data_IF_307768821451
#
_entry.id   IF_307768821451
#
_cell.length_a   1.000
_cell.length_b   1.000
_cell.length_c   1.000
_cell.angle_alpha   90.00
_cell.angle_beta   90.00
_cell.angle_gamma   90.00
#
_symmetry.space_group_name_H-M   'P 1'
#
loop_
_entity.id
_entity.type
_entity.pdbx_description
1 polymer ?
#
# COMPACT_ATOMS: atom_id res chain seq x y z
N UNK A 1 -51.48 44.75 -16.36
CA UNK A 1 -50.31 44.74 -14.75
C UNK A 1 -50.01 43.30 -14.07
N UNK A 2 -49.76 42.07 -14.67
CA UNK A 2 -48.24 41.70 -14.32
C UNK A 2 -48.45 40.62 -13.09
N UNK A 3 -48.71 39.62 -13.04
CA UNK A 3 -48.21 38.46 -13.31
C UNK A 3 -47.16 38.92 -12.10
N UNK A 4 -46.61 37.77 -11.00
CA UNK A 4 -45.25 37.47 -10.55
C UNK A 4 -45.95 36.47 -9.16
N UNK A 5 -46.72 35.59 -9.24
CA UNK A 5 -47.13 34.63 -8.03
C UNK A 5 -47.22 33.00 -8.86
N UNK A 6 -46.73 32.32 -8.61
CA UNK A 6 -46.34 30.97 -9.11
C UNK A 6 -45.20 31.05 -9.65
N UNK A 7 -43.66 30.61 -9.75
CA UNK A 7 -42.81 30.26 -10.03
C UNK A 7 -41.43 29.50 -9.11
N UNK A 8 -41.66 29.84 -7.58
CA UNK A 8 -40.59 29.14 -6.67
C UNK A 8 -41.00 27.80 -6.20
N UNK A 9 -41.32 27.28 -7.11
CA UNK A 9 -41.30 25.41 -5.66
C UNK A 9 -40.58 24.66 -6.84
N UNK A 10 -39.98 25.21 -8.18
CA UNK A 10 -39.44 24.02 -9.29
C UNK A 10 -38.22 24.28 -9.68
N UNK A 11 -37.33 24.35 -8.59
CA UNK A 11 -35.84 24.15 -9.11
C UNK A 11 -35.27 23.36 -8.03
N UNK A 12 -35.97 22.68 -7.06
CA UNK A 12 -35.20 21.67 -5.79
C UNK A 12 -35.12 20.10 -6.30
N UNK A 13 -35.32 19.83 -7.53
CA UNK A 13 -35.19 18.43 -7.38
C UNK A 13 -34.74 18.01 -9.11
N UNK A 14 -33.62 18.45 -9.14
CA UNK A 14 -32.41 17.60 -9.97
C UNK A 14 -31.33 17.93 -10.04
N UNK A 15 -30.92 17.54 -8.41
CA UNK A 15 -29.52 16.92 -8.56
C UNK A 15 -29.41 16.28 -9.54
N UNK A 16 -28.60 15.45 -10.18
CA UNK A 16 -28.44 14.50 -10.98
C UNK A 16 -28.54 13.27 -10.26
N UNK A 17 -29.72 12.51 -10.01
CA UNK A 17 -29.10 10.88 -8.96
C UNK A 17 -27.82 10.74 -9.16
N UNK A 18 -26.64 10.93 -8.23
CA UNK A 18 -25.62 9.49 -8.49
C UNK A 18 -26.34 8.35 -9.11
N UNK A 19 -26.33 8.66 -10.43
CA UNK A 19 -27.44 7.09 -10.99
C UNK A 19 -26.05 6.18 -10.31
N UNK A 20 -26.64 5.19 -9.32
CA UNK A 20 -26.39 4.30 -8.93
C UNK A 20 -25.88 3.45 -10.96
N UNK A 21 -24.32 3.31 -11.24
CA UNK A 21 -23.60 2.42 -12.11
C UNK A 21 -24.69 1.49 -12.52
N UNK A 22 -25.53 1.79 -13.64
CA UNK A 22 -25.98 0.85 -14.42
C UNK A 22 -25.21 -0.38 -15.25
N UNK A 23 -24.93 -1.39 -15.02
CA UNK A 23 -23.88 -2.04 -15.62
C UNK A 23 -24.08 -1.83 -16.80
N UNK A 24 -22.96 -0.92 -17.71
CA UNK A 24 -23.03 -0.95 -19.08
C UNK A 24 -23.50 -2.06 -19.85
N UNK A 25 -24.17 -2.15 -20.56
CA UNK A 25 -24.72 -3.37 -21.17
C UNK A 25 -23.42 -4.44 -21.84
N UNK A 26 -22.40 -3.15 -23.00
CA UNK A 26 -21.27 -3.75 -23.21
C UNK A 26 -19.92 -2.40 -23.00
N UNK A 27 -19.22 -2.66 -21.94
CA UNK A 27 -18.18 -1.98 -21.54
C UNK A 27 -17.17 -1.54 -22.29
N UNK A 28 -16.65 -0.30 -23.20
CA UNK A 28 -15.54 -0.22 -24.40
C UNK A 28 -14.39 -0.90 -23.74
N UNK A 29 -13.93 -1.27 -22.28
CA UNK A 29 -13.23 -1.65 -21.55
C UNK A 29 -13.31 -2.28 -20.22
N UNK A 30 -12.71 -3.94 -20.24
CA UNK A 30 -13.58 -4.64 -19.42
C UNK A 30 -12.00 -4.71 -18.62
N UNK A 31 -12.43 -4.70 -16.99
CA UNK A 31 -11.63 -5.37 -15.97
C UNK A 31 -12.12 -6.64 -15.31
N UNK A 32 -10.84 -7.45 -15.29
CA UNK A 32 -11.20 -8.90 -14.68
C UNK A 32 -10.30 -8.60 -13.39
N UNK A 33 -11.06 -8.40 -11.85
CA UNK A 33 -10.18 -8.30 -10.84
C UNK A 33 -10.12 -9.99 -9.77
N UNK A 34 -8.86 -10.30 -10.13
CA UNK A 34 -8.65 -11.88 -9.41
C UNK A 34 -9.35 -11.81 -7.93
N UNK A 35 -10.24 -12.37 -7.62
CA UNK A 35 -10.38 -12.83 -6.22
C UNK A 35 -10.28 -14.08 -5.61
N UNK A 36 -9.61 -14.24 -4.76
CA UNK A 36 -9.37 -15.13 -3.66
C UNK A 36 -9.70 -15.48 -2.21
N UNK A 37 -9.90 -16.27 -1.41
CA UNK A 37 -9.82 -16.68 0.31
C UNK A 37 -8.42 -15.47 0.84
N UNK A 38 -8.71 -14.70 1.56
CA UNK A 38 -7.38 -14.21 2.01
C UNK A 38 -7.16 -12.64 1.22
N UNK A 39 -8.54 -12.41 0.13
CA UNK A 39 -7.87 -11.10 -0.24
C UNK A 39 -8.37 -9.68 0.19
N UNK A 40 -7.15 -8.91 0.09
CA UNK A 40 -6.91 -8.11 1.17
C UNK A 40 -7.90 -6.66 0.41
N UNK A 41 -9.40 -6.26 1.24
CA UNK A 41 -10.27 -5.65 0.78
C UNK A 41 -10.05 -4.30 0.18
N UNK A 42 -9.28 -3.38 0.52
CA UNK A 42 -8.86 -2.51 -0.33
C UNK A 42 -8.00 -2.12 -1.83
N UNK A 43 -7.16 -3.63 -2.04
CA UNK A 43 -6.80 -3.60 -3.07
C UNK A 43 -7.38 -3.98 -4.09
N UNK A 44 -8.75 -4.35 -3.91
CA UNK A 44 -9.98 -4.55 -5.52
C UNK A 44 -10.72 -3.40 -5.19
N UNK A 45 -10.80 -3.40 -4.00
CA UNK A 45 -12.46 -2.15 -3.72
C UNK A 45 -11.81 -0.48 -4.33
N UNK A 46 -10.61 -0.34 -4.09
CA UNK A 46 -10.30 1.06 -4.14
C UNK A 46 -9.85 1.10 -5.89
N UNK A 47 -9.33 0.04 -6.38
CA UNK A 47 -9.53 0.26 -7.60
C UNK A 47 -10.80 -0.43 -8.60
N UNK A 48 -11.60 -0.77 -7.63
CA UNK A 48 -12.98 -0.91 -8.19
C UNK A 48 -13.78 0.30 -8.25
N UNK A 49 -13.45 0.92 -7.15
CA UNK A 49 -13.87 1.94 -7.31
C UNK A 49 -13.42 3.08 -8.46
N UNK A 50 -12.01 2.93 -9.00
CA UNK A 50 -11.33 4.14 -10.12
C UNK A 50 -11.91 3.39 -11.30
N UNK A 51 -11.94 2.12 -11.45
CA UNK A 51 -12.65 1.65 -12.83
C UNK A 51 -13.72 1.78 -13.21
N UNK A 52 -14.68 2.01 -12.23
CA UNK A 52 -15.94 1.77 -12.22
C UNK A 52 -16.40 3.53 -12.72
N UNK A 53 -15.68 4.41 -11.91
CA UNK A 53 -15.91 5.67 -12.21
C UNK A 53 -15.03 6.21 -13.72
N UNK A 54 -13.89 5.44 -14.18
CA UNK A 54 -13.72 5.26 -15.64
C UNK A 54 -14.43 4.97 -16.71
N UNK A 55 -15.29 4.74 -15.95
CA UNK A 55 -16.58 4.18 -17.43
C UNK A 55 -16.12 2.65 -17.55
N UNK A 56 -15.75 1.91 -16.58
CA UNK A 56 -15.06 0.52 -16.99
C UNK A 56 -15.96 -0.80 -16.92
N UNK A 57 -16.06 -1.84 -17.37
CA UNK A 57 -16.84 -2.86 -17.11
C UNK A 57 -15.70 -3.50 -16.27
N UNK A 58 -16.07 -3.73 -14.39
CA UNK A 58 -15.26 -4.35 -13.94
C UNK A 58 -15.77 -5.29 -13.65
N UNK A 59 -15.50 -6.76 -13.30
CA UNK A 59 -15.94 -7.85 -13.27
C UNK A 59 -15.04 -8.45 -12.05
N UNK A 60 -15.90 -8.94 -11.30
CA UNK A 60 -14.52 -9.84 -10.23
C UNK A 60 -15.13 -11.13 -10.75
N UNK A 61 -14.00 -12.17 -10.44
CA UNK A 61 -13.79 -13.69 -10.99
C UNK A 61 -13.30 -14.70 -9.77
N UNK A 62 -13.33 -15.55 -9.44
CA UNK A 62 -12.59 -16.61 -8.66
C UNK A 62 -13.01 -17.98 -9.52
N UNK A 63 -11.85 -18.86 -8.56
CA UNK A 63 -11.59 -19.98 -9.12
C UNK A 63 -13.05 -20.81 -9.61
N UNK A 64 -14.14 -20.89 -8.84
CA UNK A 64 -15.43 -21.25 -8.54
C UNK A 64 -16.76 -20.71 -8.50
N UNK A 65 -16.34 -19.16 -8.53
CA UNK A 65 -17.40 -18.24 -8.58
C UNK A 65 -18.30 -18.76 -7.46
N UNK A 66 -17.74 -19.12 -5.87
CA UNK A 66 -18.01 -18.68 -4.80
C UNK A 66 -18.02 -17.90 -3.88
N UNK A 67 -18.63 -17.76 -2.76
CA UNK A 67 -17.92 -16.49 -1.79
C UNK A 67 -16.80 -16.64 -1.19
N UNK A 68 -16.08 -15.51 -1.31
CA UNK A 68 -14.75 -15.48 -0.98
C UNK A 68 -14.80 -14.46 0.36
N UNK A 69 -13.92 -15.20 1.19
CA UNK A 69 -13.91 -14.96 2.69
C UNK A 69 -12.57 -14.08 2.56
N UNK A 70 -12.50 -12.61 2.76
CA UNK A 70 -11.14 -11.54 2.64
C UNK A 70 -10.60 -11.31 4.19
N UNK A 71 -9.19 -10.77 3.92
CA UNK A 71 -8.31 -11.20 4.92
C UNK A 71 -8.82 -10.80 6.47
N UNK A 72 -9.90 -9.83 5.91
CA UNK A 72 -10.34 -9.06 7.83
C UNK A 72 -12.01 -10.07 7.55
N UNK A 73 -12.51 -11.09 7.00
CA UNK A 73 -13.47 -11.95 7.60
C UNK A 73 -15.05 -10.86 6.58
N UNK A 74 -14.70 -10.10 5.92
CA UNK A 74 -15.73 -9.85 5.14
C UNK A 74 -16.01 -11.04 3.89
N UNK A 75 -16.98 -11.08 3.65
CA UNK A 75 -17.52 -12.32 2.56
C UNK A 75 -17.95 -11.49 1.48
N UNK A 76 -17.74 -11.53 0.35
CA UNK A 76 -17.86 -10.89 -1.34
C UNK A 76 -18.36 -12.37 -1.78
N UNK A 77 -19.34 -11.74 -2.82
CA UNK A 77 -19.80 -12.70 -4.09
C UNK A 77 -19.19 -12.43 -5.09
N UNK A 78 -18.54 -13.31 -5.82
CA UNK A 78 -17.35 -12.70 -6.94
C UNK A 78 -18.89 -12.75 -8.13
N UNK A 79 -18.48 -11.75 -9.48
CA UNK A 79 -19.76 -11.73 -10.89
C UNK A 79 -19.57 -13.40 -11.59
N UNK A 80 -18.34 -14.11 -11.27
CA UNK A 80 -18.17 -14.62 -12.30
C UNK A 80 -17.14 -16.13 -11.78
N UNK A 81 -17.16 -17.25 -11.94
CA UNK A 81 -16.03 -18.37 -11.90
C UNK A 81 -14.86 -17.81 -13.05
N UNK A 82 -13.99 -18.51 -13.14
CA UNK A 82 -12.83 -18.80 -14.33
C UNK A 82 -13.37 -18.77 -15.69
N UNK A 83 -14.10 -20.24 -15.35
CA UNK A 83 -14.54 -20.70 -16.53
C UNK A 83 -15.73 -20.00 -17.51
N UNK A 84 -16.29 -19.24 -16.66
CA UNK A 84 -17.50 -18.46 -17.20
C UNK A 84 -17.15 -16.86 -17.49
N UNK A 85 -15.90 -16.31 -17.13
CA UNK A 85 -15.41 -15.12 -17.10
C UNK A 85 -15.26 -14.67 -18.21
N UNK A 86 -16.00 -13.38 -18.65
CA UNK A 86 -15.25 -12.87 -20.37
C UNK A 86 -14.21 -12.17 -20.01
N UNK A 87 -13.89 -12.04 -21.51
CA UNK A 87 -12.44 -11.80 -21.77
C UNK A 87 -12.34 -10.41 -21.13
N UNK A 88 -11.01 -9.86 -21.02
CA UNK A 88 -10.77 -8.64 -20.06
C UNK A 88 -9.59 -7.83 -21.22
N UNK A 89 -9.44 -6.63 -21.05
CA UNK A 89 -8.64 -5.60 -21.68
C UNK A 89 -7.71 -5.16 -20.65
N UNK A 90 -8.00 -5.14 -19.29
CA UNK A 90 -6.93 -5.29 -17.96
C UNK A 90 -7.37 -6.57 -16.93
N UNK A 91 -6.51 -7.56 -16.42
CA UNK A 91 -6.46 -8.16 -15.53
C UNK A 91 -5.89 -7.68 -14.31
N UNK A 92 -6.37 -7.51 -13.14
CA UNK A 92 -6.11 -6.96 -12.15
C UNK A 92 -5.77 -8.31 -10.61
N UNK A 93 -4.41 -8.39 -10.38
CA UNK A 93 -4.63 -9.58 -9.20
C UNK A 93 -4.40 -8.58 -7.76
N UNK A 94 -4.87 -8.62 -6.85
CA UNK A 94 -5.01 -7.98 -5.58
C UNK A 94 -3.98 -8.72 -4.69
N UNK A 95 -3.40 -8.01 -3.53
CA UNK A 95 -3.07 -8.90 -2.94
C UNK A 95 -3.69 -9.42 -1.53
N UNK A 96 -2.98 -9.29 -0.25
CA UNK A 96 -3.64 -10.36 1.21
C UNK A 96 -2.67 -11.64 1.39
N UNK A 97 -3.61 -12.36 1.62
CA UNK A 97 -3.06 -13.67 2.32
C UNK A 97 -2.96 -14.70 0.53
N UNK A 98 -1.79 -14.06 -0.25
CA UNK A 98 -1.53 -15.19 -1.11
C UNK A 98 -0.92 -16.15 -1.26
N UNK A 99 -0.88 -16.92 0.34
CA UNK A 99 0.46 -18.23 0.62
C UNK A 99 -0.43 -19.40 -0.07
N UNK A 100 -1.36 -19.26 -0.08
CA UNK A 100 -2.21 -20.33 -0.77
C UNK A 100 -2.56 -19.93 -2.54
N UNK A 101 -3.20 -18.73 -2.85
CA UNK A 101 -3.26 -18.20 -3.83
C UNK A 101 -2.15 -18.40 -4.83
N UNK A 102 -0.77 -18.37 -4.54
CA UNK A 102 0.23 -17.83 -5.56
C UNK A 102 0.66 -19.73 -5.59
N UNK A 103 0.47 -20.28 -4.88
CA UNK A 103 0.79 -22.16 -5.35
C UNK A 103 -0.78 -22.87 -6.23
N UNK A 104 -2.09 -21.71 -6.08
CA UNK A 104 -3.36 -22.92 -6.84
C UNK A 104 -3.05 -22.49 -8.30
N UNK A 105 -2.87 -23.66 -9.48
CA UNK A 105 -2.44 -24.11 -10.15
C UNK A 105 -3.62 -23.54 -11.29
N UNK A 106 -5.07 -23.43 -10.58
CA UNK A 106 -5.98 -22.89 -11.45
C UNK A 106 -6.18 -21.37 -11.37
N UNK A 107 -5.41 -20.76 -10.15
CA UNK A 107 -5.18 -18.75 -10.50
C UNK A 107 -4.14 -19.01 -11.44
N UNK A 108 -3.18 -19.36 -11.40
CA UNK A 108 -2.18 -19.08 -12.07
C UNK A 108 -2.29 -19.11 -13.36
N UNK A 109 -2.56 -20.31 -13.61
CA UNK A 109 -3.28 -20.81 -15.13
C UNK A 109 -4.17 -19.95 -15.55
N UNK A 110 -5.12 -19.47 -15.37
CA UNK A 110 -5.83 -17.74 -15.55
C UNK A 110 -5.06 -16.62 -15.60
N UNK A 111 -4.60 -16.76 -14.54
CA UNK A 111 -3.87 -15.09 -15.35
C UNK A 111 -2.75 -15.73 -16.12
N UNK A 112 -2.20 -16.91 -16.76
CA UNK A 112 -1.04 -16.54 -17.57
C UNK A 112 -2.05 -16.72 -19.02
N UNK A 113 -3.41 -17.57 -19.30
CA UNK A 113 -4.11 -17.39 -20.08
C UNK A 113 -4.80 -15.78 -20.61
N UNK A 114 -5.17 -15.34 -19.41
CA UNK A 114 -6.13 -14.09 -19.68
C UNK A 114 -4.62 -12.79 -19.77
N UNK A 115 -4.20 -13.22 -19.52
CA UNK A 115 -2.44 -12.07 -19.44
C UNK A 115 -2.39 -12.38 -21.34
N UNK A 116 -2.50 -13.29 -21.72
CA UNK A 116 -2.03 -12.74 -23.25
C UNK A 116 -2.82 -12.36 -24.16
N UNK A 117 -3.95 -12.22 -23.52
CA UNK A 117 -5.46 -10.79 -24.88
C UNK A 117 -5.45 -9.60 -23.50
N UNK A 118 -5.26 -9.43 -22.51
CA UNK A 118 -4.93 -8.44 -21.48
C UNK A 118 -3.86 -7.43 -22.23
N UNK A 119 -4.47 -6.25 -22.80
CA UNK A 119 -3.41 -4.91 -22.97
C UNK A 119 -3.01 -4.57 -21.34
N UNK A 120 -3.24 -4.34 -20.09
CA UNK A 120 -2.93 -4.39 -19.09
C UNK A 120 -3.15 -5.06 -18.06
N UNK A 121 -1.97 -5.27 -17.11
CA UNK A 121 -2.13 -6.21 -16.30
C UNK A 121 -1.65 -5.74 -15.31
N UNK A 122 -2.18 -5.74 -14.05
CA UNK A 122 -2.18 -4.81 -13.08
C UNK A 122 -1.58 -5.75 -11.55
N UNK A 123 -0.97 -5.55 -11.06
CA UNK A 123 -0.86 -6.32 -9.78
C UNK A 123 -0.70 -5.56 -8.06
N UNK A 124 -1.22 -5.35 -7.01
CA UNK A 124 -1.57 -4.40 -6.04
C UNK A 124 -1.31 -5.59 -4.96
N UNK A 125 0.28 -4.60 -3.99
CA UNK A 125 0.56 -5.08 -2.90
C UNK A 125 1.17 -6.60 -3.19
N UNK A 126 0.74 -7.72 -2.06
CA UNK A 126 1.17 -8.80 -1.95
C UNK A 126 0.54 -9.98 -3.54
N UNK A 127 0.15 -9.33 -4.50
CA UNK A 127 -0.62 -9.75 -5.42
C UNK A 127 0.67 -9.79 -6.33
N UNK A 128 1.47 -9.11 -6.51
CA UNK A 128 2.61 -9.55 -6.99
C UNK A 128 3.54 -10.72 -6.82
N UNK A 129 3.16 -11.41 -5.65
CA UNK A 129 3.99 -12.71 -5.54
C UNK A 129 2.93 -13.65 -6.01
N UNK A 130 1.61 -13.47 -6.41
CA UNK A 130 1.01 -14.92 -7.49
C UNK A 130 1.55 -14.43 -8.68
N UNK A 131 1.47 -12.89 -9.26
CA UNK A 131 2.23 -12.91 -10.53
C UNK A 131 3.55 -12.85 -11.41
N UNK A 132 4.24 -13.29 -10.03
CA UNK A 132 5.50 -13.76 -9.93
C UNK A 132 5.61 -15.06 -10.37
N UNK A 133 4.89 -15.61 -9.81
CA UNK A 133 4.76 -17.57 -9.56
C UNK A 133 4.12 -17.74 -10.62
N UNK A 134 3.47 -16.85 -11.52
CA UNK A 134 3.18 -17.31 -13.04
C UNK A 134 4.42 -17.23 -13.92
N UNK A 135 5.73 -16.59 -13.21
CA UNK A 135 7.01 -16.39 -14.04
C UNK A 135 6.65 -14.98 -15.25
N UNK A 136 5.49 -14.17 -15.16
CA UNK A 136 5.37 -12.80 -16.42
C UNK A 136 6.42 -11.90 -16.08
N UNK A 137 6.96 -11.51 -14.57
CA UNK A 137 7.77 -10.97 -14.08
C UNK A 137 9.17 -11.45 -14.37
N UNK A 138 9.75 -12.29 -15.19
CA UNK A 138 10.49 -12.94 -14.73
C UNK A 138 11.45 -11.56 -16.11
N UNK A 139 12.52 -10.83 -15.23
CA UNK A 139 13.53 -9.70 -16.40
C UNK A 139 13.00 -8.33 -15.87
N UNK A 140 11.92 -8.40 -15.58
CA UNK A 140 10.70 -6.96 -15.48
C UNK A 140 11.26 -6.41 -13.97
N UNK A 141 10.65 -5.01 -14.33
CA UNK A 141 10.38 -3.99 -12.65
C UNK A 141 9.72 -4.94 -12.46
N UNK A 142 9.77 -4.95 -10.94
CA UNK A 142 8.71 -4.98 -9.83
C UNK A 142 8.59 -4.25 -8.55
N UNK A 143 7.53 -3.42 -7.72
CA UNK A 143 7.44 -3.94 -6.60
C UNK A 143 6.29 -4.41 -5.32
N UNK A 144 6.26 -4.28 -4.44
CA UNK A 144 5.05 -4.84 -3.78
C UNK A 144 4.85 -4.25 -2.17
N UNK A 145 4.09 -4.73 -1.58
CA UNK A 145 3.69 -4.26 -0.14
C UNK A 145 5.16 -3.98 0.81
N UNK A 146 6.05 -2.79 1.12
CA UNK A 146 6.90 -2.60 1.81
C UNK A 146 7.72 -3.71 2.70
N UNK A 147 6.93 -3.99 3.61
CA UNK A 147 7.11 -5.03 4.53
C UNK A 147 7.50 -6.54 3.88
N UNK A 148 7.16 -6.85 2.36
CA UNK A 148 7.15 -8.16 1.87
C UNK A 148 8.47 -7.76 1.08
N UNK A 149 8.71 -6.83 0.74
CA UNK A 149 9.57 -6.41 -0.73
C UNK A 149 10.89 -7.27 -0.45
N UNK A 150 11.65 -7.33 0.69
CA UNK A 150 12.52 -8.41 0.59
C UNK A 150 12.45 -9.87 0.54
N UNK A 151 10.91 -10.21 0.88
CA UNK A 151 10.79 -11.28 0.55
C UNK A 151 10.48 -11.95 -1.21
N UNK A 152 9.53 -11.24 -1.72
CA UNK A 152 9.35 -11.13 -3.05
C UNK A 152 11.31 -11.28 -3.90
N UNK A 153 12.03 -10.24 -3.38
CA UNK A 153 13.75 -10.17 -4.16
C UNK A 153 13.97 -11.86 -4.01
N UNK A 154 13.22 -12.03 -2.97
CA UNK A 154 14.62 -13.66 -2.40
C UNK A 154 13.70 -15.13 -2.91
N UNK A 155 12.38 -14.83 -3.61
CA UNK A 155 11.57 -15.71 -3.96
C UNK A 155 11.72 -15.67 -5.03
N UNK A 156 12.00 -14.90 -6.10
CA UNK A 156 12.01 -14.53 -7.57
C UNK A 156 13.23 -13.64 -7.76
N UNK A 157 14.65 -14.68 -7.87
CA UNK A 157 15.20 -13.67 -7.84
C UNK A 157 15.59 -12.87 -9.65
N UNK A 158 14.72 -13.74 -10.75
CA UNK A 158 14.50 -13.23 -11.76
C UNK A 158 14.22 -11.69 -11.92
N UNK A 159 13.37 -11.50 -11.01
CA UNK A 159 12.49 -9.91 -11.20
C UNK A 159 13.15 -9.13 -10.14
N UNK A 160 13.41 -7.64 -11.06
CA UNK A 160 14.53 -6.58 -10.77
C UNK A 160 13.33 -5.76 -9.75
N UNK A 161 13.51 -6.32 -8.67
CA UNK A 161 12.65 -5.89 -7.07
C UNK A 161 13.32 -4.75 -6.88
N UNK A 162 12.51 -3.18 -7.37
CA UNK A 162 12.53 -1.60 -7.39
C UNK A 162 11.88 -1.61 -6.07
N UNK A 163 12.04 -0.52 -4.87
CA UNK A 163 11.81 0.16 -3.61
C UNK A 163 11.83 1.47 -3.62
N UNK A 164 10.77 1.89 -2.79
CA UNK A 164 11.01 3.10 -2.60
C UNK A 164 9.68 3.87 -4.03
N UNK A 165 9.32 3.07 -4.93
CA UNK A 165 8.46 3.38 -6.16
C UNK A 165 6.85 3.09 -5.47
N UNK A 166 5.87 3.76 -6.16
CA UNK A 166 4.50 3.82 -5.96
C UNK A 166 4.04 2.55 -6.36
N UNK A 167 4.56 2.12 -7.93
CA UNK A 167 4.47 1.57 -8.80
C UNK A 167 5.50 1.29 -9.51
N UNK A 168 5.64 0.22 -10.14
CA UNK A 168 7.12 -0.04 -11.22
C UNK A 168 6.01 -0.44 -12.35
N UNK A 169 6.05 0.30 -13.67
CA UNK A 169 5.71 0.26 -14.91
C UNK A 169 6.43 -0.69 -15.79
N UNK A 170 6.26 -1.73 -16.55
CA UNK A 170 7.41 -1.93 -17.60
C UNK A 170 6.29 -2.36 -19.46
N UNK A 171 5.31 -1.38 -19.01
CA UNK A 171 4.45 -1.20 -20.40
C UNK A 171 2.95 -1.85 -20.00
N UNK A 172 3.13 -3.79 -20.18
CA UNK A 172 1.93 -4.23 -19.78
C UNK A 172 1.60 -4.44 -18.93
N UNK A 173 2.71 -4.96 -18.12
CA UNK A 173 2.56 -5.54 -16.47
C UNK A 173 3.01 -3.84 -15.71
N UNK A 174 2.11 -3.79 -15.04
CA UNK A 174 2.32 -2.53 -14.10
C UNK A 174 2.46 -3.43 -12.22
N UNK A 175 3.17 -3.39 -11.32
CA UNK A 175 2.82 -3.83 -10.24
C UNK A 175 2.83 -2.52 -8.91
N UNK A 176 2.43 -2.69 -8.28
CA UNK A 176 1.87 -1.42 -7.19
C UNK A 176 2.66 -1.79 -5.86
N UNK A 177 2.74 -1.27 -5.02
CA UNK A 177 3.29 -1.04 -3.31
C UNK A 177 1.56 -1.67 -2.92
N UNK A 178 1.91 -1.34 -1.26
CA UNK A 178 0.11 -1.76 -0.59
C UNK A 178 -0.76 -1.14 -0.45
N UNK A 179 -1.60 -1.56 -0.54
CA UNK A 179 -3.28 -0.61 0.18
C UNK A 179 -3.46 0.40 -0.46
N UNK A 180 -3.59 1.90 -0.18
CA UNK A 180 -3.72 2.54 -0.86
C UNK A 180 -2.77 2.86 -2.28
N UNK A 181 -2.00 2.29 -2.53
CA UNK A 181 -0.95 2.30 -3.27
C UNK A 181 -1.91 2.47 -4.46
N UNK A 182 -2.74 1.02 -4.78
CA UNK A 182 -3.44 0.49 -5.61
C UNK A 182 -4.61 1.46 -6.12
N UNK A 183 -5.10 2.03 -5.62
CA UNK A 183 -5.92 3.60 -5.95
C UNK A 183 -5.09 4.34 -7.24
N UNK A 184 -3.68 4.75 -6.66
CA UNK A 184 -3.07 5.54 -7.65
C UNK A 184 -2.43 4.65 -9.44
N UNK A 185 -2.36 3.24 -8.59
CA UNK A 185 -2.12 2.74 -10.07
C UNK A 185 -2.86 2.57 -10.55
N UNK A 186 -4.18 1.90 -10.47
CA UNK A 186 -5.34 1.99 -10.90
C UNK A 186 -5.45 3.23 -11.59
N UNK A 187 -5.54 4.28 -11.31
CA UNK A 187 -5.47 6.00 -11.91
C UNK A 187 -4.68 5.25 -12.83
N UNK A 188 -3.01 5.12 -12.83
CA UNK A 188 -2.19 5.19 -13.82
C UNK A 188 -2.48 4.66 -14.98
N UNK A 189 -2.97 3.42 -14.67
CA UNK A 189 -3.48 2.50 -15.52
C UNK A 189 -5.08 2.96 -16.33
N UNK A 190 -5.83 3.74 -15.63
CA UNK A 190 -6.79 4.58 -16.69
C UNK A 190 -5.98 5.57 -17.33
N UNK A 191 -5.09 6.31 -16.81
CA UNK A 191 -3.93 6.97 -17.66
C UNK A 191 -3.52 6.81 -18.59
N UNK A 192 -3.16 5.36 -18.90
CA UNK A 192 -2.59 4.89 -19.82
C UNK A 192 -3.87 4.25 -21.30
N UNK A 193 -4.80 4.16 -20.27
CA UNK A 193 -5.95 3.44 -21.72
C UNK A 193 -6.78 4.39 -22.20
N UNK A 194 -7.12 5.69 -21.33
CA UNK A 194 -7.66 6.58 -21.62
C UNK A 194 -7.49 8.43 -21.62
N UNK A 195 -6.05 8.17 -21.17
CA UNK A 195 -5.01 9.57 -21.06
C UNK A 195 -5.16 10.14 -19.88
N UNK A 196 -4.62 10.91 -19.44
CA UNK A 196 -3.80 11.76 -18.41
C UNK A 196 -5.18 12.57 -17.36
N UNK A 197 -6.17 13.20 -18.42
CA UNK A 197 -7.12 13.89 -18.24
C UNK A 197 -8.70 12.99 -17.74
N UNK A 198 -8.54 11.89 -18.34
CA UNK A 198 -9.70 11.21 -17.86
C UNK A 198 -9.23 10.59 -16.60
N UNK A 199 -8.36 10.28 -16.15
CA UNK A 199 -7.49 10.11 -14.93
C UNK A 199 -8.14 10.99 -13.56
N UNK A 200 -7.27 12.14 -14.34
CA UNK A 200 -7.62 13.56 -13.18
C UNK A 200 -9.26 13.28 -13.42
N UNK A 201 -10.02 13.76 -13.92
CA UNK A 201 -11.62 14.08 -13.73
C UNK A 201 -11.75 12.15 -12.94
N UNK A 202 -11.57 11.51 -12.88
CA UNK A 202 -11.80 10.15 -12.28
C UNK A 202 -11.61 10.13 -10.96
N UNK A 203 -9.98 11.00 -10.38
CA UNK A 203 -9.94 11.39 -8.67
C UNK A 203 -10.47 12.22 -8.76
N UNK A 204 -10.59 13.37 -9.64
CA UNK A 204 -12.08 14.45 -8.92
C UNK A 204 -13.59 14.02 -8.21
N UNK A 205 -13.71 12.97 -9.15
CA UNK A 205 -14.99 12.50 -8.70
C UNK A 205 -15.00 11.52 -7.42
N UNK A 206 -14.15 11.21 -7.13
CA UNK A 206 -13.59 10.38 -6.24
C UNK A 206 -12.86 11.29 -5.23
N UNK A 207 -13.19 12.37 -5.41
CA UNK A 207 -12.31 13.77 -4.39
C UNK A 207 -10.77 12.95 -3.84
N UNK A 208 -9.90 12.35 -4.81
CA UNK A 208 -8.84 12.30 -4.67
C UNK A 208 -7.53 12.62 -5.06
N UNK A 209 -6.73 13.71 -4.08
CA UNK A 209 -5.42 14.27 -4.79
C UNK A 209 -4.48 13.11 -5.32
N UNK A 210 -5.10 13.05 -6.63
CA UNK A 210 -3.84 12.23 -7.38
C UNK A 210 -2.66 13.10 -7.66
N UNK A 211 -1.48 12.60 -7.16
CA UNK A 211 -0.41 13.13 -7.32
C UNK A 211 0.33 12.28 -8.40
N UNK A 212 0.35 11.86 -9.29
CA UNK A 212 1.29 10.73 -10.27
C UNK A 212 2.72 10.78 -10.12
N UNK A 213 3.20 11.91 -10.02
CA UNK A 213 4.52 12.44 -9.73
C UNK A 213 5.01 12.76 -7.94
N UNK A 214 3.91 12.05 -7.28
CA UNK A 214 3.99 12.36 -5.71
C UNK A 214 4.68 12.13 -5.15
N UNK A 215 5.40 10.84 -6.23
CA UNK A 215 5.93 9.26 -5.07
C UNK A 215 5.38 8.21 -4.21
N UNK A 216 6.61 7.03 -3.77
CA UNK A 216 5.37 6.18 -3.13
C UNK A 216 5.61 7.11 -1.83
N UNK A 217 4.30 6.90 -0.84
CA UNK A 217 4.40 7.80 1.01
C UNK A 217 5.25 7.48 1.49
N UNK A 218 5.44 6.24 1.68
CA UNK A 218 6.41 5.74 2.50
C UNK A 218 8.12 6.23 2.59
N UNK A 219 7.93 6.66 1.48
CA UNK A 219 9.66 7.04 0.67
C UNK A 219 9.23 8.17 1.01
N UNK A 220 8.68 9.19 1.46
CA UNK A 220 8.75 10.46 2.18
C UNK A 220 8.57 10.40 3.45
N UNK A 221 7.73 9.96 4.13
CA UNK A 221 7.51 9.62 5.76
C UNK A 221 8.88 9.50 6.69
N UNK A 222 9.35 10.34 7.47
CA UNK A 222 10.53 10.17 8.39
C UNK A 222 10.47 8.68 8.55
N UNK A 223 9.70 7.92 8.70
CA UNK A 223 10.32 6.22 9.40
C UNK A 223 11.09 6.07 8.50
N UNK A 224 10.94 6.16 6.92
CA UNK A 224 12.01 5.60 6.06
C UNK A 224 13.61 5.83 6.40
N UNK A 225 13.72 6.66 7.19
CA UNK A 225 14.68 7.21 7.98
C UNK A 225 15.59 6.08 9.03
N UNK A 226 14.84 5.02 9.22
CA UNK A 226 14.69 4.19 10.37
C UNK A 226 13.98 3.07 9.95
N UNK A 227 14.84 1.72 9.37
CA UNK A 227 14.67 0.46 9.12
C UNK A 227 14.80 -0.58 10.23
N UNK A 228 14.11 -1.25 9.80
CA UNK A 228 13.88 -2.09 11.25
C UNK A 228 15.24 -2.65 11.36
N UNK A 229 16.33 -2.45 10.17
CA UNK A 229 18.11 -3.14 10.55
C UNK A 229 18.53 -1.81 11.58
N UNK A 230 18.14 -1.05 11.18
CA UNK A 230 18.66 0.48 12.30
C UNK A 230 18.12 -0.04 13.55
N UNK A 231 16.95 0.09 13.92
CA UNK A 231 15.84 0.37 15.96
C UNK A 231 16.29 -0.74 16.10
N UNK A 232 15.36 -2.03 15.25
CA UNK A 232 15.39 -3.59 16.12
C UNK A 232 16.37 -4.95 15.77
N UNK A 233 17.03 -4.64 14.76
CA UNK A 233 17.88 -5.70 14.21
C UNK A 233 19.03 -6.05 15.51
N UNK A 234 19.50 -5.00 15.61
CA UNK A 234 21.17 -4.73 16.85
C UNK A 234 20.72 -5.06 18.37
N UNK A 235 19.14 -5.01 19.01
CA UNK A 235 18.75 -5.08 19.88
C UNK A 235 19.05 -6.09 20.50
N UNK A 236 19.94 -6.30 21.69
CA UNK A 236 19.42 -7.54 22.59
C UNK A 236 18.24 -7.47 23.32
N UNK A 237 16.84 -7.75 22.69
CA UNK A 237 15.56 -7.82 23.29
C UNK A 237 15.81 -8.74 24.35
N UNK A 238 14.99 -8.65 25.68
CA UNK A 238 14.72 -9.81 26.91
C UNK A 238 14.04 -10.55 26.84
N UNK A 239 14.20 -11.84 26.91
CA UNK A 239 13.21 -13.23 26.43
C UNK A 239 11.90 -13.32 26.53
N UNK A 240 11.62 -12.46 27.75
CA UNK A 240 10.48 -12.26 28.33
C UNK A 240 10.05 -10.77 27.92
N UNK A 241 10.20 -10.00 27.26
CA UNK A 241 9.81 -8.31 26.58
C UNK A 241 8.48 -9.22 25.69
N UNK A 242 7.44 -8.45 25.99
CA UNK A 242 6.33 -8.58 25.29
C UNK A 242 5.84 -7.33 25.05
N UNK A 243 5.96 -7.13 23.71
CA UNK A 243 5.51 -5.39 23.35
C UNK A 243 3.96 -5.70 22.54
N UNK A 244 3.08 -4.90 22.84
CA UNK A 244 1.95 -4.48 22.06
C UNK A 244 2.07 -3.19 21.71
N UNK A 245 2.12 -3.46 19.99
CA UNK A 245 2.27 -2.01 19.42
C UNK A 245 1.12 -1.16 19.30
N UNK A 246 1.19 -0.31 19.95
CA UNK A 246 0.51 0.85 20.46
C UNK A 246 0.81 2.09 19.33
N UNK A 247 0.56 2.03 18.04
CA UNK A 247 0.39 3.77 17.29
C UNK A 247 1.37 4.08 16.85
N UNK A 248 1.73 3.66 15.87
CA UNK A 248 2.97 4.33 14.69
C UNK A 248 2.40 5.10 13.96
N UNK A 249 2.32 6.58 14.26
CA UNK A 249 2.11 7.79 13.59
C UNK A 249 3.39 8.66 13.11
N UNK A 250 2.77 9.34 12.18
CA UNK A 250 3.70 10.83 11.67
C UNK A 250 3.35 11.25 10.29
N UNK A 251 4.29 12.06 9.77
CA UNK A 251 4.48 12.71 8.72
C UNK A 251 5.82 12.67 8.48
N UNK A 252 5.93 13.66 7.11
CA UNK A 252 7.29 13.93 6.35
C UNK A 252 8.53 13.94 7.13
N UNK A 253 8.01 14.86 8.29
CA UNK A 253 9.24 15.78 9.22
C UNK A 253 9.20 14.87 10.48
N UNK A 254 8.35 14.18 11.18
CA UNK A 254 8.19 13.41 12.44
C UNK A 254 7.96 12.36 12.45
N UNK A 255 8.17 11.05 12.89
CA UNK A 255 7.43 9.84 12.71
C UNK A 255 7.82 9.17 14.56
N UNK A 256 6.68 8.78 14.93
CA UNK A 256 6.66 8.28 16.34
C UNK A 256 6.00 6.90 16.94
N UNK A 257 6.73 5.90 17.25
CA UNK A 257 6.49 4.58 17.34
C UNK A 257 6.01 4.23 19.07
N UNK A 258 5.15 4.26 19.62
CA UNK A 258 5.22 3.91 21.00
C UNK A 258 5.04 2.21 21.13
N UNK A 259 5.34 1.61 22.16
CA UNK A 259 5.49 0.38 22.80
C UNK A 259 5.18 0.48 24.03
N UNK A 260 3.72 0.01 24.40
CA UNK A 260 3.37 -1.32 25.42
C UNK A 260 4.75 -2.22 25.93
N UNK A 261 5.41 -2.29 27.03
CA UNK A 261 6.30 -2.80 27.25
C UNK A 261 6.10 -3.60 28.34
N UNK A 262 5.73 -4.84 28.76
CA UNK A 262 5.79 -5.70 29.49
C UNK A 262 6.85 -6.65 29.69
N UNK A 263 7.86 -6.71 30.39
CA UNK A 263 9.25 -7.33 30.96
C UNK A 263 9.51 -6.69 32.27
N UNK A 264 10.40 -8.08 32.88
CA UNK A 264 11.16 -7.34 34.57
C UNK A 264 12.53 -6.68 33.86
N UNK A 265 12.70 -6.92 33.05
CA UNK A 265 13.89 -5.42 32.73
C UNK A 265 13.75 -3.99 32.87
N UNK A 266 14.86 -3.37 33.61
CA UNK A 266 14.27 -1.88 34.01
C UNK A 266 14.13 -1.49 32.51
N UNK A 267 13.23 -0.50 32.68
CA UNK A 267 13.14 0.75 31.58
C UNK A 267 14.78 1.30 31.17
N UNK A 268 15.51 1.79 32.22
CA UNK A 268 16.52 2.30 31.92
C UNK A 268 18.04 1.30 31.21
N UNK A 269 17.65 -0.08 31.83
CA UNK A 269 18.69 -1.01 30.74
C UNK A 269 18.18 -1.11 29.72
N UNK A 270 16.76 -1.07 29.27
CA UNK A 270 16.13 -1.18 28.32
C UNK A 270 17.08 0.32 27.07
N UNK A 271 16.71 0.88 27.62
CA UNK A 271 17.38 2.09 26.84
C UNK A 271 18.78 2.04 26.33
N UNK A 272 19.50 1.67 27.36
CA UNK A 272 20.99 0.87 26.82
C UNK A 272 21.31 -0.24 26.32
N UNK A 273 20.76 -1.15 26.23
CA UNK A 273 20.16 -1.86 24.98
C UNK A 273 19.97 -1.29 23.57
N UNK A 274 18.86 -0.40 23.68
CA UNK A 274 18.89 0.30 22.27
C UNK A 274 19.47 1.22 21.59
N UNK A 275 20.87 1.86 22.38
CA UNK A 275 21.82 2.63 22.40
C UNK A 275 22.83 1.84 21.86
N UNK A 276 22.94 0.35 22.17
CA UNK A 276 24.29 -0.60 21.63
C UNK A 276 23.61 -0.84 20.33
N UNK A 277 22.04 -1.08 20.54
CA UNK A 277 21.61 -1.64 19.10
C UNK A 277 21.88 -0.68 17.66
N UNK A 278 21.84 0.98 18.46
CA UNK A 278 21.95 2.29 17.45
C UNK A 278 23.41 1.95 17.07
N UNK A 279 24.08 2.20 17.74
CA UNK A 279 25.64 2.11 17.63
C UNK A 279 26.47 1.09 16.61
N UNK A 280 25.85 -0.39 16.65
CA UNK A 280 26.07 -1.61 16.06
C UNK A 280 25.87 -1.32 14.34
N UNK A 281 24.74 -0.66 14.00
CA UNK A 281 24.42 0.12 12.64
C UNK A 281 25.98 0.75 12.03
N UNK A 282 26.56 1.81 12.65
CA UNK A 282 27.55 2.85 12.09
C UNK A 282 26.99 4.23 11.40
N UNK A 283 25.51 3.45 11.42
CA UNK A 283 24.87 4.83 10.82
C UNK A 283 24.56 6.70 11.76
N UNK A 284 24.72 5.99 12.91
CA UNK A 284 24.14 6.83 14.38
C UNK A 284 25.13 7.28 14.58
N UNK A 285 25.25 9.24 14.90
CA UNK A 285 26.42 9.77 15.89
C UNK A 285 25.38 10.29 17.23
N UNK A 286 26.12 10.08 18.17
CA UNK A 286 25.70 10.03 19.73
C UNK A 286 25.60 11.68 20.05
N UNK A 287 23.81 11.69 20.42
CA UNK A 287 24.22 13.56 20.61
C UNK A 287 23.47 13.71 21.84
N UNK A 288 23.24 12.67 23.15
CA UNK A 288 23.17 12.95 24.00
C UNK A 288 22.62 11.76 24.72
N UNK A 289 21.75 11.58 25.87
CA UNK A 289 21.54 10.52 26.38
C UNK A 289 20.58 9.77 25.46
N UNK A 290 20.18 8.54 24.97
CA UNK A 290 19.34 7.93 24.34
C UNK A 290 18.87 8.43 23.00
N UNK A 291 19.82 9.49 22.66
CA UNK A 291 19.53 10.67 21.45
C UNK A 291 20.63 10.28 20.36
N UNK A 292 20.61 10.34 18.82
CA UNK A 292 21.22 10.36 17.48
C UNK A 292 20.72 11.07 16.57
N UNK A 293 21.72 11.45 16.22
CA UNK A 293 21.96 12.22 14.56
C UNK A 293 22.26 10.90 13.82
N UNK A 294 21.58 11.17 12.72
CA UNK A 294 22.39 11.28 11.07
C UNK A 294 22.21 12.14 10.14
N UNK A 295 22.97 12.29 8.98
CA UNK A 295 22.77 12.68 7.91
C UNK A 295 22.67 11.84 6.53
N UNK A 296 20.80 11.81 6.07
CA UNK A 296 20.50 10.72 5.34
C UNK A 296 19.55 11.71 4.05
N UNK A 297 20.05 11.62 2.90
CA UNK A 297 20.01 12.04 1.67
C UNK A 297 19.18 13.58 2.23
N UNK A 298 20.14 13.88 2.07
CA UNK A 298 20.28 15.90 2.48
C UNK A 298 19.18 16.31 4.00
N UNK A 299 18.53 15.45 4.76
CA UNK A 299 18.10 15.57 5.55
C UNK A 299 18.98 15.24 6.80
N UNK A 300 18.64 16.44 7.66
CA UNK A 300 19.36 15.80 9.18
C UNK A 300 18.29 15.54 10.22
N UNK A 301 18.46 14.17 10.51
CA UNK A 301 17.76 12.78 11.41
C UNK A 301 17.84 12.79 12.44
N UNK A 302 17.16 13.26 13.30
CA UNK A 302 17.60 12.94 14.76
C UNK A 302 16.91 11.74 15.05
N UNK A 303 17.05 10.67 15.92
CA UNK A 303 16.31 9.62 16.53
C UNK A 303 16.49 10.10 18.06
N UNK A 304 15.74 9.18 18.88
CA UNK A 304 15.74 9.38 20.32
C UNK A 304 14.96 8.63 20.87
N UNK A 305 15.61 7.99 22.14
CA UNK A 305 14.01 7.15 22.90
C UNK A 305 13.81 7.82 23.79
N UNK A 306 12.94 7.43 25.24
CA UNK A 306 12.19 7.83 26.09
C UNK A 306 11.65 6.45 26.61
N UNK A 307 11.37 6.30 27.73
CA UNK A 307 10.64 5.65 28.92
C UNK A 307 9.31 6.60 29.44
N UNK A 308 8.25 6.29 29.50
CA UNK A 308 6.99 6.79 30.77
C UNK A 308 6.86 5.32 31.97
N UNK A 309 6.92 6.07 33.25
CA UNK A 309 6.39 4.75 34.10
C UNK A 309 5.14 4.56 33.88
N UNK A 310 5.06 2.77 33.67
CA UNK A 310 3.89 2.36 33.61
C UNK A 310 3.15 1.98 34.70
N UNK A 311 2.76 1.15 35.37
CA UNK A 311 1.54 0.46 35.94
C UNK A 311 2.21 0.08 36.93
N UNK A 312 3.86 -0.10 36.94
CA UNK A 312 4.51 -1.00 37.45
C UNK A 312 5.88 -0.58 37.35
N UNK A 313 7.06 -1.69 38.19
CA UNK A 313 8.62 -1.35 37.13
C UNK A 313 8.30 -2.48 35.91
N UNK A 314 7.57 -3.34 35.96
CA UNK A 314 7.50 -4.40 34.94
C UNK A 314 6.63 -3.86 33.99
N UNK A 315 5.99 -3.44 33.69
CA UNK A 315 5.52 -1.99 32.48
C UNK A 315 5.40 -1.08 32.23
N UNK A 316 6.10 -0.52 31.20
CA UNK A 316 6.27 1.13 30.73
C UNK A 316 6.02 1.29 29.65
N UNK A 317 6.06 2.54 29.20
CA UNK A 317 6.03 2.78 27.64
C UNK A 317 7.25 3.42 26.83
N UNK A 318 7.39 2.42 26.15
CA UNK A 318 8.83 2.99 25.55
C UNK A 318 8.55 3.69 24.40
N UNK A 319 8.98 4.94 23.92
CA UNK A 319 8.69 5.90 23.17
C UNK A 319 10.08 6.09 21.94
N UNK A 320 9.54 6.08 20.98
CA UNK A 320 10.49 6.02 19.82
C UNK A 320 10.62 7.37 18.68
N UNK A 321 11.10 8.48 18.96
CA UNK A 321 10.90 9.63 18.16
C UNK A 321 11.60 9.90 17.09
N UNK A 322 11.05 10.23 15.87
CA UNK A 322 12.55 10.35 14.66
C UNK A 322 12.10 11.58 14.01
N UNK A 323 12.96 12.56 13.98
CA UNK A 323 12.29 14.48 13.60
C UNK A 323 13.50 14.19 12.08
N UNK A 324 13.10 14.09 11.10
CA UNK A 324 13.84 14.73 9.79
C UNK A 324 13.58 15.77 9.71
N UNK A 325 14.33 16.97 9.27
CA UNK A 325 14.67 18.13 8.87
C UNK A 325 15.32 18.12 7.68
N UNK A 326 14.97 19.09 7.24
CA UNK A 326 15.45 19.42 5.79
C UNK A 326 16.59 20.05 6.10
N UNK A 327 17.67 19.52 5.62
CA UNK A 327 19.26 19.97 6.22
C UNK A 327 19.56 21.87 5.69
N UNK A 328 20.20 22.05 6.69
CA UNK A 328 20.44 23.40 6.52
C UNK A 328 21.35 23.34 5.25
N UNK A 329 21.06 23.96 4.40
CA UNK A 329 22.01 24.25 3.38
C UNK A 329 23.43 24.97 3.70
N UNK A 330 24.30 25.12 3.69
CA UNK A 330 25.17 26.23 4.18
C UNK A 330 25.75 26.63 3.17
N UNK A 331 25.14 27.58 2.41
CA UNK A 331 25.15 28.77 1.19
C UNK A 331 26.80 28.57 0.64
N UNK A 332 26.55 27.72 -0.19
CA UNK A 332 27.89 27.84 -0.50
C UNK A 332 28.30 28.96 -1.55
N UNK A 333 29.34 29.54 -0.31
CA UNK A 333 30.02 31.12 -0.71
C UNK A 333 30.58 30.40 -2.61
#
# INVERSE_FOLDING_TARGET
>A
MRRYLLVLVAMLSALPAFAAHEPMSDPPVRVGIVMFDGVQIIDFAGPYEVFGNAGFGVVTVSPDGKPVTTAMGLKVTPDASFANAPPFDVLMIPGGDVADAQRDPRILDFIRQRSVSAKQVLSICTGAFILGATGLLDGDKATTFTPRIDELAKAFPKIQVIRDVRWADNGKLVTSAGLSSGIDAALHVVAKVRGTDEARTVALRLEYDWKPDGGFVRSRLADRYLTKQQVQAGVDWPKDAKFDEYVSVGDLDKWETHYHVQTATPAAEMLDRLDVGVRKTGLWKAAGPHRWTSRQENRDVTLSFATRPGADVSHYDLDMLLLAAPGTTQARK
#
